data_IF_627170361951
#
_entry.id   IF_627170361951
#
_cell.length_a   1.000
_cell.length_b   1.000
_cell.length_c   1.000
_cell.angle_alpha   90.00
_cell.angle_beta   90.00
_cell.angle_gamma   90.00
#
_symmetry.space_group_name_H-M   'P 1'
#
loop_
_entity.id
_entity.type
_entity.pdbx_description
1 polymer ?
#
# COMPACT_ATOMS: atom_id res chain seq x y z
N UNK A 1 -39.59 -15.61 38.39
CA UNK A 1 -38.75 -14.32 38.47
C UNK A 1 -37.30 -14.53 37.42
N UNK A 2 -37.87 -14.58 36.12
CA UNK A 2 -36.81 -14.47 34.88
C UNK A 2 -35.76 -14.02 34.76
N UNK A 3 -34.49 -13.67 35.13
CA UNK A 3 -32.92 -12.85 35.37
C UNK A 3 -32.95 -12.23 33.26
N UNK A 4 -33.79 -11.91 33.23
CA UNK A 4 -32.62 -10.82 32.02
C UNK A 4 -32.09 -9.92 32.26
N UNK A 5 -30.55 -11.26 31.97
CA UNK A 5 -29.07 -10.61 31.59
C UNK A 5 -29.17 -9.63 30.85
N UNK A 6 -29.27 -8.54 30.81
CA UNK A 6 -28.78 -7.45 29.74
C UNK A 6 -27.79 -7.78 29.35
N UNK A 7 -27.91 -8.13 28.06
CA UNK A 7 -26.51 -8.29 27.40
C UNK A 7 -26.04 -6.65 26.94
N UNK A 8 -24.74 -6.81 27.20
CA UNK A 8 -24.16 -5.60 26.81
C UNK A 8 -25.00 -4.99 26.00
N UNK A 9 -25.09 -3.22 25.48
CA UNK A 9 -25.75 -3.01 24.12
C UNK A 9 -24.50 -2.58 23.71
N UNK A 10 -24.05 -3.90 22.12
CA UNK A 10 -23.16 -3.36 21.25
C UNK A 10 -23.39 -2.12 20.38
N UNK A 11 -22.70 -1.25 20.51
CA UNK A 11 -23.60 -0.16 19.86
C UNK A 11 -22.76 -0.29 17.81
N UNK A 12 -23.76 -0.07 17.47
CA UNK A 12 -23.03 -0.30 16.10
C UNK A 12 -22.70 0.99 15.41
N UNK A 13 -21.68 0.90 14.55
CA UNK A 13 -20.97 2.06 13.98
C UNK A 13 -22.07 2.42 12.66
N UNK A 14 -22.42 4.05 12.99
CA UNK A 14 -23.64 4.38 12.04
C UNK A 14 -22.83 4.69 10.60
N UNK A 15 -23.65 5.17 9.35
CA UNK A 15 -23.28 5.21 7.70
C UNK A 15 -22.69 6.64 8.10
N UNK A 16 -23.20 7.40 9.31
CA UNK A 16 -21.86 8.72 9.02
C UNK A 16 -20.21 8.73 9.78
N UNK A 17 -20.50 8.15 10.56
CA UNK A 17 -19.23 7.47 10.88
C UNK A 17 -18.38 6.43 10.07
N UNK A 18 -19.47 5.86 9.47
CA UNK A 18 -18.31 4.53 8.57
C UNK A 18 -17.97 6.03 7.42
N UNK A 19 -18.62 6.95 6.95
CA UNK A 19 -17.73 7.35 5.98
C UNK A 19 -16.88 8.50 6.43
N UNK A 20 -16.82 8.94 7.58
CA UNK A 20 -15.91 9.85 8.30
C UNK A 20 -14.71 9.07 8.70
N UNK A 21 -14.30 7.65 9.30
CA UNK A 21 -13.53 6.78 9.01
C UNK A 21 -12.78 6.82 7.96
N UNK A 22 -13.79 6.39 6.94
CA UNK A 22 -12.96 6.05 5.19
C UNK A 22 -12.32 6.97 5.30
N UNK A 23 -12.81 8.90 5.25
CA UNK A 23 -12.10 9.95 4.92
C UNK A 23 -10.63 10.00 5.57
N UNK A 24 -10.70 9.44 7.18
CA UNK A 24 -10.16 9.47 7.91
C UNK A 24 -8.59 8.62 7.42
N UNK A 25 -8.82 7.13 6.93
CA UNK A 25 -7.77 6.48 6.81
C UNK A 25 -7.49 6.78 5.54
N UNK A 26 -7.95 7.29 4.78
CA UNK A 26 -7.94 7.84 3.37
C UNK A 26 -6.19 8.89 3.34
N UNK A 27 -7.16 9.87 4.25
CA UNK A 27 -6.33 10.62 4.50
C UNK A 27 -4.46 10.77 5.11
N UNK A 28 -4.91 9.51 6.11
CA UNK A 28 -3.71 9.25 6.82
C UNK A 28 -2.82 8.48 5.93
N UNK A 29 -3.39 7.85 5.15
CA UNK A 29 -2.85 7.20 3.61
C UNK A 29 -2.07 7.83 2.68
N UNK A 30 -3.00 8.41 2.51
CA UNK A 30 -2.18 9.60 1.45
C UNK A 30 -0.78 10.76 1.56
N UNK A 31 -1.44 11.17 3.03
CA UNK A 31 -0.07 12.20 3.29
C UNK A 31 1.40 11.47 3.56
N UNK A 32 1.26 10.55 4.30
CA UNK A 32 2.73 9.69 4.55
C UNK A 32 3.33 8.98 3.23
N UNK A 33 2.32 8.06 2.48
CA UNK A 33 2.28 7.25 1.00
C UNK A 33 2.83 8.50 0.35
N UNK A 34 2.13 9.64 -0.09
CA UNK A 34 2.23 10.73 -1.22
C UNK A 34 3.95 10.67 -0.51
N UNK A 35 4.27 11.71 0.15
CA UNK A 35 5.77 11.83 0.85
C UNK A 35 6.74 11.32 0.58
N UNK A 36 6.46 9.69 1.15
CA UNK A 36 7.43 8.78 1.15
C UNK A 36 7.57 8.56 -0.45
N UNK A 37 6.86 8.25 -1.51
CA UNK A 37 6.63 8.29 -2.82
C UNK A 37 7.64 9.30 -3.85
N UNK A 38 7.40 10.96 -3.06
CA UNK A 38 7.94 11.72 -3.57
C UNK A 38 9.54 11.79 -3.08
N UNK A 39 9.61 11.55 -1.54
CA UNK A 39 11.36 11.45 -1.52
C UNK A 39 11.82 10.36 -2.15
N UNK A 40 11.92 9.04 -2.59
CA UNK A 40 12.25 7.83 -3.30
C UNK A 40 12.11 7.95 -4.35
N UNK A 41 11.20 9.18 -5.34
CA UNK A 41 11.04 9.32 -6.62
C UNK A 41 12.58 10.67 -6.81
N UNK A 42 12.39 11.73 -5.80
CA UNK A 42 13.88 12.45 -5.58
C UNK A 42 15.16 11.50 -5.69
N UNK A 43 15.38 10.40 -4.25
CA UNK A 43 16.26 10.12 -4.28
C UNK A 43 16.68 9.43 -5.70
N UNK A 44 15.94 8.58 -6.49
CA UNK A 44 16.26 7.94 -7.38
C UNK A 44 16.52 8.80 -8.94
N UNK A 45 15.89 9.89 -9.02
CA UNK A 45 16.13 11.32 -10.13
C UNK A 45 17.91 11.72 -9.61
N UNK A 46 18.34 11.83 -8.26
CA UNK A 46 19.41 11.97 -8.35
C UNK A 46 20.82 11.41 -8.13
N UNK A 47 20.18 9.95 -7.76
CA UNK A 47 20.92 8.53 -7.74
C UNK A 47 21.10 8.24 -9.01
N UNK A 48 21.15 8.08 -10.47
CA UNK A 48 21.33 7.80 -11.75
C UNK A 48 21.76 6.27 -11.67
N UNK A 49 22.31 6.18 -10.85
CA UNK A 49 23.54 4.59 -10.71
C UNK A 49 22.19 4.05 -10.12
N UNK A 50 22.07 4.15 -8.80
CA UNK A 50 20.98 3.12 -8.26
C UNK A 50 19.51 3.25 -8.79
N UNK A 51 18.89 4.39 -9.71
CA UNK A 51 17.90 3.82 -10.59
C UNK A 51 18.28 2.67 -11.47
N UNK A 52 19.65 2.84 -12.53
CA UNK A 52 19.49 1.83 -13.33
C UNK A 52 19.54 0.45 -12.59
N UNK A 53 20.33 0.74 -11.67
CA UNK A 53 20.50 -0.62 -10.64
C UNK A 53 19.51 -1.49 -10.36
N UNK A 54 18.31 -0.37 -9.49
CA UNK A 54 16.61 -0.44 -9.41
C UNK A 54 16.22 -0.83 -10.84
N UNK A 55 16.39 -0.56 -11.58
CA UNK A 55 15.80 -0.83 -12.96
C UNK A 55 15.44 -2.02 -13.59
N UNK A 56 17.36 -2.46 -13.95
CA UNK A 56 17.73 -3.43 -14.06
C UNK A 56 17.42 -4.97 -13.31
N UNK A 57 17.55 -4.54 -11.64
CA UNK A 57 16.39 -5.64 -10.92
C UNK A 57 15.18 -5.75 -11.10
N UNK A 58 14.59 -4.98 -11.05
CA UNK A 58 12.96 -4.83 -11.70
C UNK A 58 12.49 -6.07 -13.17
N UNK A 59 13.31 -5.63 -14.17
CA UNK A 59 13.39 -5.88 -15.44
C UNK A 59 13.73 -7.59 -15.27
N UNK A 60 15.06 -7.76 -14.43
CA UNK A 60 15.25 -9.17 -14.35
C UNK A 60 13.89 -10.19 -13.74
N UNK A 61 12.75 -9.62 -13.06
CA UNK A 61 11.88 -10.28 -13.00
C UNK A 61 10.40 -10.54 -14.07
N UNK A 62 11.07 -9.70 -15.24
CA UNK A 62 9.66 -9.71 -16.53
C UNK A 62 10.56 -10.61 -17.07
N UNK A 63 9.64 -11.11 -17.66
CA UNK A 63 10.16 -12.11 -19.28
C UNK A 63 9.55 -10.91 -20.51
N UNK A 64 10.70 -10.93 -21.41
CA UNK A 64 10.29 -9.94 -22.78
C UNK A 64 9.17 -10.83 -24.06
N UNK A 65 8.84 -11.91 -24.07
CA UNK A 65 8.53 -12.90 -24.67
C UNK A 65 7.04 -13.10 -24.30
N UNK A 66 6.61 -12.34 -23.17
CA UNK A 66 5.62 -12.50 -22.61
C UNK A 66 4.77 -11.51 -22.59
N UNK A 67 3.81 -11.25 -22.72
CA UNK A 67 2.56 -9.85 -22.69
C UNK A 67 2.02 -9.59 -20.84
N UNK A 68 3.05 -10.37 -20.31
CA UNK A 68 2.71 -9.36 -18.84
C UNK A 68 3.23 -8.02 -18.68
N UNK A 69 1.95 -7.07 -18.68
CA UNK A 69 2.56 -5.62 -18.15
C UNK A 69 2.98 -5.56 -16.99
N UNK A 70 2.33 -6.27 -15.74
CA UNK A 70 2.50 -5.96 -15.00
C UNK A 70 2.65 -7.48 -13.68
N UNK A 71 3.84 -7.53 -12.62
CA UNK A 71 4.44 -8.22 -12.23
C UNK A 71 3.40 -8.40 -10.81
N UNK A 72 2.92 -9.90 -10.90
CA UNK A 72 1.75 -10.20 -9.59
C UNK A 72 2.48 -10.04 -8.49
N UNK A 73 1.95 -9.32 -6.97
CA UNK A 73 2.02 -9.47 -5.98
C UNK A 73 3.17 -10.31 -5.07
N UNK A 74 2.83 -11.90 -5.77
CA UNK A 74 4.47 -12.45 -5.23
C UNK A 74 5.58 -11.99 -5.85
N UNK A 75 5.42 -11.58 -7.01
CA UNK A 75 6.87 -11.37 -8.02
C UNK A 75 7.40 -9.88 -7.43
N UNK A 76 6.64 -9.06 -6.74
CA UNK A 76 7.03 -7.54 -5.90
C UNK A 76 7.53 -8.46 -4.63
N UNK A 77 7.25 -9.08 -3.72
CA UNK A 77 7.68 -9.61 -2.66
C UNK A 77 9.21 -10.51 -2.34
N UNK A 78 9.08 -10.68 -3.76
CA UNK A 78 10.67 -11.20 -4.56
C UNK A 78 11.62 -10.26 -4.40
N UNK A 79 11.72 -8.81 -5.19
CA UNK A 79 12.10 -8.14 -5.32
C UNK A 79 12.73 -7.40 -4.78
N UNK A 80 14.12 -8.17 -3.84
CA UNK A 80 14.94 -7.83 -2.42
C UNK A 80 15.51 -6.02 -2.75
N UNK A 81 16.00 -5.71 -3.75
CA UNK A 81 16.71 -4.23 -4.23
C UNK A 81 15.78 -3.37 -4.11
N UNK A 82 14.42 -3.43 -4.16
CA UNK A 82 13.17 -3.17 -4.42
C UNK A 82 12.63 -2.71 -3.06
N UNK A 83 12.47 -3.35 -1.72
CA UNK A 83 12.54 -3.50 -0.42
C UNK A 83 13.33 -2.21 0.31
#
# INVERSE_FOLDING_TARGET
MGTEIDAPLVRKITKHEIVANIYLFMAAGYETTSTALAYTSYVLATHPNEQLKLQEHIDSYFNPDTDDDAPSYETILKMEYLD
#
